data_IF_641757682034
#
_entry.id   IF_641757682034
#
_cell.length_a   1.000
_cell.length_b   1.000
_cell.length_c   1.000
_cell.angle_alpha   90.00
_cell.angle_beta   90.00
_cell.angle_gamma   90.00
#
_symmetry.space_group_name_H-M   'P 1'
#
loop_
_entity.id
_entity.type
_entity.pdbx_description
1 polymer ?
#
# COMPACT_ATOMS: atom_id res chain seq x y z
N UNK A 1 -44.70 50.13 18.03
CA UNK A 1 -45.34 49.83 17.08
C UNK A 1 -43.64 49.50 15.75
N UNK A 2 -43.96 48.28 16.04
CA UNK A 2 -42.61 47.44 15.32
C UNK A 2 -42.70 47.10 13.76
N UNK A 3 -41.64 46.90 13.53
CA UNK A 3 -42.16 46.79 12.18
C UNK A 3 -40.81 45.88 12.07
N UNK A 4 -41.43 44.05 11.35
CA UNK A 4 -41.10 43.02 10.64
C UNK A 4 -40.16 43.24 9.55
N UNK A 5 -39.28 42.41 9.23
CA UNK A 5 -38.47 42.07 8.32
C UNK A 5 -38.59 40.80 7.92
N UNK A 6 -39.02 40.09 6.81
CA UNK A 6 -39.07 38.29 7.04
C UNK A 6 -37.78 38.02 6.99
N UNK A 7 -37.35 36.73 7.47
CA UNK A 7 -36.09 36.41 7.54
C UNK A 7 -36.49 34.91 6.11
N UNK A 8 -35.83 34.95 5.29
CA UNK A 8 -35.38 34.61 4.03
C UNK A 8 -34.49 33.08 4.63
N UNK A 9 -35.05 32.11 4.96
CA UNK A 9 -34.11 30.59 5.35
C UNK A 9 -33.95 29.76 4.08
N UNK A 10 -32.64 30.01 3.50
CA UNK A 10 -32.07 29.12 2.72
C UNK A 10 -31.72 27.96 3.57
N UNK A 11 -32.43 26.85 3.37
CA UNK A 11 -32.15 25.28 3.67
C UNK A 11 -30.79 24.61 2.50
N UNK A 12 -29.85 25.08 2.62
CA UNK A 12 -28.38 24.20 1.76
C UNK A 12 -28.29 22.73 2.95
N UNK A 13 -28.64 21.93 2.13
CA UNK A 13 -28.33 20.79 2.45
C UNK A 13 -26.84 20.20 2.05
N UNK A 14 -25.99 20.18 2.51
CA UNK A 14 -24.30 20.05 2.07
C UNK A 14 -24.54 18.29 2.08
N UNK A 15 -24.62 18.05 1.00
CA UNK A 15 -24.09 16.40 0.56
C UNK A 15 -22.83 16.55 0.78
N UNK A 16 -22.12 15.75 1.68
CA UNK A 16 -20.74 15.44 1.99
C UNK A 16 -20.58 14.36 0.81
N UNK A 17 -19.90 14.55 -0.33
CA UNK A 17 -19.52 13.57 -1.54
C UNK A 17 -17.83 13.61 -1.14
N UNK A 18 -17.05 13.06 -0.40
CA UNK A 18 -15.29 12.55 -0.10
C UNK A 18 -15.49 12.09 -1.40
N UNK A 19 -15.12 12.64 -2.76
CA UNK A 19 -14.25 12.50 -3.74
C UNK A 19 -13.06 11.87 -3.49
N UNK A 20 -12.48 10.59 -3.66
CA UNK A 20 -10.76 10.30 -3.04
C UNK A 20 -10.01 11.18 -4.21
N UNK A 21 -9.14 11.94 -3.95
CA UNK A 21 -8.20 13.10 -3.76
C UNK A 21 -7.28 11.95 -4.61
N UNK A 22 -7.17 12.83 -5.97
CA UNK A 22 -6.45 11.74 -7.22
C UNK A 22 -5.12 12.10 -7.31
N UNK A 23 -4.11 11.09 -6.39
CA UNK A 23 -2.88 11.13 -6.23
C UNK A 23 -2.29 10.53 -7.97
N UNK A 24 -0.85 12.24 -8.05
CA UNK A 24 -0.52 12.34 -9.97
C UNK A 24 -0.62 11.14 -10.33
N UNK A 25 -0.71 10.69 -11.67
CA UNK A 25 -0.36 9.68 -12.04
C UNK A 25 1.08 9.73 -13.03
N UNK A 26 1.85 10.71 -12.83
CA UNK A 26 3.09 11.43 -13.48
C UNK A 26 4.16 10.57 -12.95
N UNK A 27 4.13 9.86 -12.38
CA UNK A 27 5.33 9.29 -12.05
C UNK A 27 5.94 7.60 -12.45
N UNK A 28 4.47 7.23 -13.42
CA UNK A 28 4.57 5.72 -13.55
C UNK A 28 4.20 5.32 -14.65
N UNK A 29 4.79 6.27 -15.91
CA UNK A 29 4.55 5.42 -17.33
C UNK A 29 6.09 4.94 -17.61
N UNK A 30 6.01 3.85 -17.50
CA UNK A 30 6.91 2.84 -17.87
C UNK A 30 6.46 2.00 -18.79
N UNK A 31 6.62 1.81 -20.26
CA UNK A 31 6.26 1.28 -21.32
C UNK A 31 6.69 -0.73 -21.28
N UNK A 32 7.02 -0.85 -19.83
CA UNK A 32 7.09 -2.14 -19.55
C UNK A 32 6.03 -2.70 -18.69
N UNK A 33 5.56 -3.86 -18.55
CA UNK A 33 4.71 -4.41 -17.49
C UNK A 33 5.55 -4.82 -16.80
N UNK A 34 5.53 -4.12 -15.73
CA UNK A 34 6.38 -4.45 -14.56
C UNK A 34 5.20 -4.60 -13.17
N UNK A 35 5.67 -5.36 -12.15
CA UNK A 35 4.95 -5.55 -10.81
C UNK A 35 5.68 -4.20 -9.97
N UNK A 36 4.41 -3.77 -9.50
CA UNK A 36 4.45 -2.89 -8.42
C UNK A 36 4.14 -2.87 -7.10
N UNK A 37 4.12 -2.40 -5.94
CA UNK A 37 3.06 -2.55 -4.78
C UNK A 37 3.40 -0.79 -4.32
N UNK A 38 2.85 0.18 -3.96
CA UNK A 38 2.24 1.07 -3.42
C UNK A 38 1.96 1.42 -2.07
N UNK A 39 2.81 1.57 -0.90
CA UNK A 39 2.42 1.31 0.80
C UNK A 39 2.03 2.76 0.84
N UNK A 40 1.44 3.51 1.22
CA UNK A 40 1.38 4.81 2.13
C UNK A 40 1.01 4.77 3.26
N UNK A 41 2.08 5.35 4.82
CA UNK A 41 2.57 5.46 5.93
C UNK A 41 2.20 6.49 6.43
N UNK A 42 1.53 7.12 6.92
CA UNK A 42 1.36 7.98 8.14
C UNK A 42 1.99 8.13 9.23
N UNK A 43 3.10 8.96 9.48
CA UNK A 43 4.39 8.69 10.30
C UNK A 43 4.46 10.06 11.11
N UNK A 44 5.12 10.35 11.92
CA UNK A 44 5.20 11.60 12.91
C UNK A 44 6.98 11.68 12.74
N UNK A 45 7.61 13.15 11.51
CA UNK A 45 8.95 12.43 11.32
C UNK A 45 9.37 14.26 11.33
N UNK A 46 10.56 14.30 11.98
CA UNK A 46 10.61 15.75 11.96
C UNK A 46 10.10 16.61 12.56
N UNK A 47 9.08 16.08 13.30
CA UNK A 47 8.72 17.01 14.04
C UNK A 47 6.71 17.55 13.44
N UNK A 48 6.55 16.75 12.56
CA UNK A 48 5.30 16.68 11.61
C UNK A 48 4.66 15.74 11.37
N UNK A 49 3.41 15.34 11.46
CA UNK A 49 2.94 14.12 10.47
C UNK A 49 3.15 14.03 9.14
N UNK A 50 3.48 13.23 8.39
CA UNK A 50 4.38 13.10 7.00
C UNK A 50 3.57 11.68 6.15
N UNK A 51 3.21 11.68 5.14
CA UNK A 51 2.92 10.73 4.24
C UNK A 51 4.24 9.94 3.51
N UNK A 52 4.44 9.23 4.17
CA UNK A 52 5.64 7.68 3.87
C UNK A 52 5.28 7.05 2.80
N UNK A 53 5.47 7.43 1.62
CA UNK A 53 5.12 6.44 0.14
C UNK A 53 6.39 5.73 -0.04
N UNK A 54 6.39 4.58 0.14
CA UNK A 54 7.25 3.07 0.13
C UNK A 54 6.34 2.20 -1.05
N UNK A 55 7.08 2.62 -2.28
CA UNK A 55 7.01 1.92 -3.77
C UNK A 55 7.81 1.09 -4.24
N UNK A 56 7.49 -0.34 -4.10
CA UNK A 56 8.43 -1.34 -4.58
C UNK A 56 7.84 -1.88 -6.21
N UNK A 57 9.17 -1.94 -6.93
CA UNK A 57 9.07 -2.21 -8.22
C UNK A 57 9.50 -3.69 -8.74
N UNK A 58 9.48 -4.30 -9.12
CA UNK A 58 10.11 -5.76 -9.51
C UNK A 58 9.84 -5.54 -11.07
N UNK A 59 11.22 -5.76 -11.93
CA UNK A 59 11.58 -5.97 -13.48
C UNK A 59 11.99 -7.14 -13.77
N UNK A 60 12.17 -7.88 -14.62
CA UNK A 60 12.97 -8.87 -15.48
C UNK A 60 13.78 -9.20 -14.71
N UNK A 61 14.78 -8.52 -14.16
CA UNK A 61 16.08 -8.77 -13.48
C UNK A 61 16.07 -8.25 -12.22
N UNK A 62 15.27 -6.90 -11.49
CA UNK A 62 15.59 -6.46 -10.62
C UNK A 62 14.66 -5.85 -9.43
N UNK A 63 15.15 -6.09 -8.38
CA UNK A 63 13.93 -5.02 -7.49
C UNK A 63 14.22 -3.81 -7.07
N UNK A 64 13.48 -3.31 -7.12
CA UNK A 64 13.60 -1.73 -6.23
C UNK A 64 12.89 -1.15 -5.24
N UNK A 65 13.23 -0.45 -4.64
CA UNK A 65 12.92 0.74 -3.47
C UNK A 65 12.96 1.60 -3.86
N UNK A 66 11.79 2.70 -3.64
CA UNK A 66 11.66 4.01 -3.46
C UNK A 66 10.56 4.12 -2.45
N UNK A 67 11.41 4.79 -1.35
CA UNK A 67 10.67 6.14 -0.41
C UNK A 67 10.38 7.30 -0.90
N UNK A 68 9.42 7.58 -0.79
CA UNK A 68 9.16 9.29 -1.02
C UNK A 68 8.04 9.67 0.13
N UNK A 69 8.90 11.34 0.95
CA UNK A 69 7.93 11.85 1.98
C UNK A 69 7.12 12.87 1.27
N UNK A 70 5.89 13.06 1.11
CA UNK A 70 4.99 14.24 1.35
C UNK A 70 5.23 14.81 2.18
N UNK A 71 4.51 16.10 2.45
CA UNK A 71 3.82 16.67 3.29
C UNK A 71 2.01 17.04 3.38
N UNK A 72 1.46 17.19 4.57
CA UNK A 72 0.15 16.89 4.07
C UNK A 72 -0.77 17.61 3.48
N UNK A 73 0.25 18.59 2.59
CA UNK A 73 -0.16 19.14 1.80
C UNK A 73 0.13 18.83 -0.17
N UNK A 74 0.52 17.53 0.35
CA UNK A 74 1.40 16.83 -1.02
C UNK A 74 2.61 17.23 -1.51
N UNK A 75 3.38 18.25 -1.06
CA UNK A 75 4.55 18.36 -1.29
C UNK A 75 5.55 17.07 -1.04
N UNK A 76 6.43 16.98 -2.28
CA UNK A 76 7.21 16.30 -2.11
C UNK A 76 8.32 16.68 -1.31
N UNK A 77 8.90 16.27 -0.10
CA UNK A 77 10.20 16.79 0.18
C UNK A 77 10.85 16.22 0.38
N UNK A 78 10.76 14.55 0.24
CA UNK A 78 12.34 13.82 -0.06
C UNK A 78 12.14 12.75 -1.10
N UNK A 79 13.03 12.49 -1.84
CA UNK A 79 12.60 11.02 -2.64
C UNK A 79 14.46 9.98 -2.77
N UNK A 80 14.06 9.24 -2.59
CA UNK A 80 15.06 8.09 -2.63
C UNK A 80 14.54 6.97 -3.06
N UNK A 81 15.41 6.36 -4.12
CA UNK A 81 15.57 5.23 -4.71
C UNK A 81 16.66 4.16 -3.98
N UNK A 82 16.71 2.94 -3.82
CA UNK A 82 17.19 1.81 -3.67
C UNK A 82 17.10 1.23 -5.10
N UNK A 83 18.17 0.55 -5.53
CA UNK A 83 18.22 -0.40 -6.21
C UNK A 83 18.59 -2.02 -6.01
N UNK A 84 17.86 -2.95 -5.85
CA UNK A 84 18.60 -4.57 -5.39
C UNK A 84 18.48 -4.87 -7.09
N UNK A 85 19.80 -5.07 -6.96
CA UNK A 85 20.92 -5.68 -8.50
C UNK A 85 21.34 -7.20 -7.88
N UNK A 86 21.01 -8.24 -8.92
CA UNK A 86 21.05 -9.49 -8.36
C UNK A 86 22.48 -9.90 -8.06
N UNK A 87 23.34 -9.16 -8.84
CA UNK A 87 25.09 -9.75 -8.94
C UNK A 87 25.67 -8.56 -8.22
N UNK A 88 25.48 -7.50 -7.52
CA UNK A 88 26.27 -6.67 -6.81
C UNK A 88 25.60 -6.61 -5.12
N UNK A 89 26.61 -7.67 -4.43
CA UNK A 89 25.77 -7.49 -2.83
C UNK A 89 26.13 -6.27 -2.17
N UNK A 90 26.74 -4.72 -2.46
CA UNK A 90 26.93 -3.83 -2.05
C UNK A 90 26.01 -2.87 -2.02
N UNK A 91 24.54 -2.84 -2.85
CA UNK A 91 23.65 -2.37 -2.97
C UNK A 91 22.39 -2.60 -1.64
N UNK A 92 22.28 -4.05 -1.31
CA UNK A 92 21.79 -5.01 -0.65
C UNK A 92 21.38 -4.88 0.92
N UNK A 93 22.35 -3.59 1.12
CA UNK A 93 22.83 -3.31 2.99
C UNK A 93 23.37 -2.22 2.61
N UNK A 94 22.43 -1.05 3.31
CA UNK A 94 22.87 0.51 3.41
C UNK A 94 22.05 1.02 4.33
N UNK A 95 22.77 2.63 4.43
CA UNK A 95 21.95 3.64 5.21
C UNK A 95 21.94 4.95 4.23
N UNK A 96 20.95 5.60 4.35
CA UNK A 96 21.02 7.12 3.96
C UNK A 96 20.29 8.26 4.86
N UNK A 97 21.39 9.38 4.78
CA UNK A 97 21.24 10.13 6.24
C UNK A 97 20.85 11.34 5.08
N UNK A 98 19.51 12.15 5.28
CA UNK A 98 19.17 13.32 4.42
C UNK A 98 18.81 14.98 5.91
N UNK A 99 18.65 15.20 5.48
CA UNK A 99 17.73 16.51 5.83
C UNK A 99 16.02 16.89 5.44
N UNK A 100 15.64 16.85 6.38
CA UNK A 100 14.06 17.28 6.88
C UNK A 100 13.65 18.17 7.39
N UNK A 101 13.48 19.59 6.35
CA UNK A 101 13.26 20.85 7.66
C UNK A 101 13.90 21.21 8.79
N UNK A 102 15.23 20.97 8.59
CA UNK A 102 16.10 21.00 9.66
C UNK A 102 16.70 20.13 10.47
N UNK A 103 16.15 18.74 10.19
CA UNK A 103 16.20 17.55 11.03
C UNK A 103 16.62 16.67 10.52
N UNK A 104 17.43 15.79 10.85
CA UNK A 104 18.19 14.85 10.39
C UNK A 104 17.28 13.53 10.35
N UNK A 105 17.19 12.89 8.93
CA UNK A 105 16.39 12.02 9.28
C UNK A 105 17.64 10.95 8.33
N UNK A 106 17.79 9.41 8.70
CA UNK A 106 18.27 8.45 8.15
C UNK A 106 17.34 6.92 7.66
N UNK A 107 17.58 6.81 6.80
CA UNK A 107 16.93 5.56 5.94
C UNK A 107 18.09 4.36 5.93
N UNK A 108 17.38 3.40 6.80
CA UNK A 108 18.47 1.77 6.69
C UNK A 108 17.71 1.26 6.18
N UNK A 109 18.47 -0.26 5.76
CA UNK A 109 18.04 -0.99 5.08
C UNK A 109 19.12 -2.23 4.89
N UNK A 110 18.40 -3.78 5.14
CA UNK A 110 18.89 -4.97 4.77
C UNK A 110 17.78 -5.85 3.99
N UNK A 111 18.46 -6.02 3.03
CA UNK A 111 18.01 -7.16 2.12
C UNK A 111 18.97 -8.02 1.92
N UNK A 112 20.06 -8.75 2.12
CA UNK A 112 20.68 -9.29 1.72
C UNK A 112 19.93 -10.93 2.12
N UNK A 113 19.41 -11.02 3.02
CA UNK A 113 18.58 -12.66 3.08
C UNK A 113 17.41 -12.39 2.79
N UNK A 114 16.92 -11.61 2.24
CA UNK A 114 15.41 -10.94 1.65
C UNK A 114 14.59 -12.11 0.63
N UNK A 115 13.58 -12.75 1.46
CA UNK A 115 13.26 -14.03 0.43
C UNK A 115 11.87 -13.48 -0.13
N UNK A 116 11.74 -13.19 -1.70
CA UNK A 116 10.63 -12.91 -2.69
C UNK A 116 10.18 -14.03 -3.03
N UNK A 117 8.45 -13.80 -2.93
CA UNK A 117 7.35 -14.91 -3.29
C UNK A 117 6.86 -14.67 -4.20
N UNK A 118 7.19 -14.15 -5.59
CA UNK A 118 6.47 -13.47 -6.44
C UNK A 118 6.11 -12.24 -6.49
N UNK A 119 5.91 -11.46 -5.36
CA UNK A 119 5.64 -9.73 -5.16
C UNK A 119 7.02 -8.97 -5.50
N UNK A 120 6.97 -7.65 -6.17
CA UNK A 120 7.73 -6.67 -5.69
C UNK A 120 8.23 -6.71 -4.37
N UNK A 121 7.69 -6.48 -3.19
CA UNK A 121 7.63 -6.52 -1.92
C UNK A 121 8.45 -8.03 -1.08
N UNK A 122 9.36 -7.72 -0.31
CA UNK A 122 9.89 -9.25 0.08
C UNK A 122 8.67 -9.76 1.21
N UNK A 123 9.22 -11.09 1.14
CA UNK A 123 8.23 -11.64 1.78
C UNK A 123 8.72 -11.83 3.53
N UNK A 124 10.17 -12.16 3.58
CA UNK A 124 10.77 -12.09 4.51
C UNK A 124 12.14 -12.04 4.61
N UNK A 125 12.96 -11.95 6.30
CA UNK A 125 14.47 -12.09 6.60
C UNK A 125 15.04 -10.78 5.79
N UNK A 126 14.40 -9.56 6.14
CA UNK A 126 14.69 -8.11 5.48
C UNK A 126 14.28 -7.10 6.93
N UNK A 127 14.71 -5.98 6.31
CA UNK A 127 14.09 -4.50 7.25
C UNK A 127 14.52 -3.43 6.16
N UNK A 128 13.43 -2.44 6.77
CA UNK A 128 14.08 -0.80 6.18
C UNK A 128 13.40 -0.23 7.11
N UNK A 129 13.99 0.83 8.03
CA UNK A 129 13.73 1.34 8.64
C UNK A 129 14.25 3.08 8.36
N UNK A 130 13.02 4.07 8.80
CA UNK A 130 13.54 5.47 8.88
C UNK A 130 13.55 5.89 9.91
N UNK A 131 14.10 6.71 9.91
CA UNK A 131 14.71 6.91 11.90
C UNK A 131 15.18 8.57 11.77
N UNK A 132 14.27 9.26 13.16
CA UNK A 132 14.31 10.34 13.37
C UNK A 132 13.77 10.49 14.82
N UNK A 133 15.17 12.11 14.80
CA UNK A 133 15.20 11.98 16.48
C UNK A 133 15.80 10.67 17.37
N UNK A 134 16.91 10.16 16.74
CA UNK A 134 17.04 8.65 17.29
C UNK A 134 15.69 8.20 17.41
N UNK A 135 14.72 7.74 17.11
CA UNK A 135 13.30 7.14 17.10
C UNK A 135 13.00 6.22 15.36
N UNK A 136 12.73 4.77 15.88
CA UNK A 136 12.37 4.60 15.06
C UNK A 136 10.80 4.96 13.85
N UNK A 137 10.95 5.91 13.30
CA UNK A 137 9.53 6.27 12.74
C UNK A 137 8.58 5.55 11.83
N UNK A 138 9.22 4.92 11.70
CA UNK A 138 8.81 3.76 10.05
C UNK A 138 9.53 2.21 10.58
N UNK A 139 9.26 0.76 10.45
CA UNK A 139 9.69 -0.22 10.27
C UNK A 139 9.33 -1.15 9.24
N UNK A 140 9.50 -1.51 8.57
CA UNK A 140 9.11 -2.40 7.22
C UNK A 140 10.05 -3.80 7.67
N UNK A 141 9.42 -5.21 7.42
CA UNK A 141 10.13 -6.10 7.56
C UNK A 141 9.94 -6.97 8.80
N UNK A 142 10.54 -7.96 8.88
CA UNK A 142 10.95 -8.95 10.30
C UNK A 142 11.75 -9.29 10.73
N UNK A 143 13.00 -8.30 10.39
CA UNK A 143 13.91 -8.08 11.41
C UNK A 143 14.05 -7.00 12.08
N UNK A 144 13.42 -6.92 12.93
CA UNK A 144 12.88 -5.63 14.07
C UNK A 144 14.34 -5.71 14.81
N UNK A 145 14.70 -6.49 15.33
CA UNK A 145 15.92 -6.44 17.00
C UNK A 145 17.09 -6.01 15.92
N UNK A 146 17.73 -6.29 14.78
CA UNK A 146 18.51 -5.71 13.98
C UNK A 146 18.31 -4.59 13.45
N UNK A 147 17.12 -4.37 13.39
CA UNK A 147 17.23 -2.73 12.59
C UNK A 147 17.57 -1.40 13.77
N UNK A 148 16.94 -1.85 15.20
CA UNK A 148 17.17 -1.24 16.48
C UNK A 148 18.30 -1.22 16.81
N UNK A 149 19.43 -2.35 16.83
CA UNK A 149 20.53 -2.25 16.98
C UNK A 149 21.73 -1.71 15.86
N UNK A 150 20.98 -1.62 14.70
CA UNK A 150 21.57 -1.16 13.48
C UNK A 150 21.52 0.28 13.20
N UNK A 151 20.37 1.05 13.72
CA UNK A 151 20.10 2.08 13.73
C UNK A 151 20.09 2.91 15.21
N UNK A 152 20.94 2.22 15.91
CA UNK A 152 21.03 3.01 17.27
C UNK A 152 20.49 3.73 17.78
N UNK A 153 18.54 3.74 17.42
CA UNK A 153 17.62 3.95 17.74
C UNK A 153 16.76 3.06 18.66
N UNK A 154 15.60 4.05 19.10
CA UNK A 154 15.07 3.27 20.31
C UNK A 154 13.46 2.87 19.33
N UNK A 155 12.64 1.93 19.74
CA UNK A 155 11.44 1.84 19.12
C UNK A 155 10.38 2.82 19.18
N UNK A 156 9.59 3.06 18.12
CA UNK A 156 8.91 4.12 18.54
C UNK A 156 8.05 4.34 19.14
N UNK A 157 7.85 5.63 19.44
CA UNK A 157 6.39 5.91 20.12
C UNK A 157 5.03 6.56 20.05
N UNK A 158 5.41 6.55 18.78
CA UNK A 158 4.05 6.15 17.89
C UNK A 158 4.10 5.46 16.44
N UNK A 159 3.41 4.75 16.40
CA UNK A 159 3.58 3.56 15.11
C UNK A 159 3.08 4.15 14.03
N UNK A 160 4.04 4.01 13.34
CA UNK A 160 3.48 4.40 11.41
C UNK A 160 1.71 3.72 10.98
N UNK A 161 0.98 4.42 11.07
CA UNK A 161 -0.22 3.78 10.09
C UNK A 161 -0.12 3.46 8.61
N UNK A 162 -0.43 2.46 8.18
CA UNK A 162 -0.61 2.11 6.95
C UNK A 162 -2.25 2.45 6.72
N UNK A 163 -2.33 3.34 5.80
CA UNK A 163 -3.76 3.57 4.94
C UNK A 163 -3.48 3.31 3.67
N UNK A 164 -3.15 3.20 3.22
CA UNK A 164 -3.43 2.37 1.67
C UNK A 164 -2.30 1.55 1.36
N UNK A 165 -2.62 0.61 0.50
CA UNK A 165 -1.97 -0.06 -0.27
C UNK A 165 -2.81 -0.62 -1.54
N UNK A 166 -1.98 0.04 -2.73
CA UNK A 166 -1.86 -0.68 -3.90
C UNK A 166 -0.93 -1.39 -4.78
N UNK A 167 -1.33 -2.57 -5.47
CA UNK A 167 -0.69 -3.64 -6.25
C UNK A 167 -1.13 -3.43 -7.81
N UNK A 168 0.22 -3.49 -7.87
CA UNK A 168 -0.20 -3.91 -9.78
C UNK A 168 0.76 -5.07 -10.10
N UNK A 169 -0.59 -6.24 -10.73
CA UNK A 169 -0.18 -7.19 -11.00
C UNK A 169 -0.17 -7.16 -12.51
N UNK A 170 0.92 -7.99 -13.27
CA UNK A 170 0.73 -8.46 -14.39
C UNK A 170 1.03 -9.82 -14.77
N UNK A 171 0.38 -10.76 -15.83
CA UNK A 171 0.45 -11.64 -15.92
C UNK A 171 0.75 -12.39 -15.03
N UNK A 172 -0.22 -12.72 -14.20
CA UNK A 172 -0.19 -13.63 -13.27
C UNK A 172 -1.84 -14.52 -13.14
N UNK A 173 -2.18 -15.71 -12.85
CA UNK A 173 -3.60 -16.18 -12.61
C UNK A 173 -3.84 -16.01 -11.02
N UNK A 174 -2.81 -16.11 -10.58
CA UNK A 174 -2.96 -16.02 -8.85
C UNK A 174 -2.04 -14.65 -8.56
N UNK A 175 -2.45 -13.92 -7.61
CA UNK A 175 -1.83 -12.88 -7.13
C UNK A 175 -2.41 -13.43 -5.45
N UNK A 176 -0.57 -13.02 -5.23
CA UNK A 176 -0.94 -12.90 -3.18
C UNK A 176 -0.37 -11.40 -2.64
N UNK A 177 -0.74 -11.22 -2.03
CA UNK A 177 -0.91 -9.95 -0.76
C UNK A 177 -0.35 -10.06 0.39
N UNK A 178 -0.23 -9.57 1.29
CA UNK A 178 -0.23 -9.36 2.68
C UNK A 178 -0.92 -8.23 3.46
N UNK A 179 -1.82 -8.23 4.55
CA UNK A 179 -2.50 -6.86 5.43
C UNK A 179 -2.78 -6.96 6.70
N UNK A 180 -2.35 -6.07 6.99
CA UNK A 180 -3.15 -6.13 8.71
C UNK A 180 -4.39 -5.30 8.89
N UNK A 181 -5.01 -6.30 9.39
CA UNK A 181 -6.75 -5.73 9.56
C UNK A 181 -6.92 -5.21 10.94
N UNK A 182 -6.08 -5.72 12.30
CA UNK A 182 -6.85 -6.14 13.30
C UNK A 182 -5.35 -4.89 13.83
N UNK A 183 -5.71 -4.48 15.17
CA UNK A 183 -4.71 -3.65 16.01
C UNK A 183 -3.74 -4.98 16.95
N UNK A 184 -4.30 -6.40 16.79
CA UNK A 184 -3.30 -7.49 17.49
C UNK A 184 -2.73 -8.11 16.21
N UNK A 185 -2.16 -7.19 15.64
CA UNK A 185 -0.80 -6.80 14.52
C UNK A 185 -1.13 -8.46 13.77
N UNK A 186 -1.69 -8.89 13.56
CA UNK A 186 -1.75 -10.50 13.00
C UNK A 186 -1.85 -9.90 11.59
N UNK A 187 -0.67 -10.17 10.41
CA UNK A 187 -0.75 -10.49 9.08
C UNK A 187 -1.70 -11.42 8.38
N UNK A 188 -2.53 -11.06 7.38
CA UNK A 188 -3.24 -11.78 7.18
C UNK A 188 -2.57 -12.69 5.34
N UNK A 189 -2.98 -13.71 5.13
CA UNK A 189 -2.58 -13.68 3.49
C UNK A 189 -3.65 -13.83 2.96
N UNK A 190 -3.75 -13.09 1.59
CA UNK A 190 -4.81 -12.84 0.82
C UNK A 190 -4.21 -13.08 -0.36
N UNK A 191 -5.08 -14.24 -0.76
CA UNK A 191 -4.84 -14.76 -2.37
C UNK A 191 -5.91 -14.38 -3.14
N UNK A 192 -5.66 -14.01 -4.04
CA UNK A 192 -6.62 -14.04 -5.51
C UNK A 192 -6.30 -14.84 -6.46
N UNK A 193 -7.28 -15.40 -6.92
CA UNK A 193 -7.22 -16.23 -8.11
C UNK A 193 -8.42 -16.44 -8.87
N UNK A 194 -7.83 -16.67 -10.12
CA UNK A 194 -8.87 -17.06 -11.23
C UNK A 194 -8.63 -17.99 -12.14
N UNK A 195 -9.82 -18.38 -12.87
CA UNK A 195 -9.99 -19.25 -14.14
C UNK A 195 -11.02 -19.01 -15.47
N UNK A 196 -9.53 -18.19 -16.20
CA UNK A 196 -10.22 -17.65 -17.64
C UNK A 196 -9.85 -18.57 -18.56
N UNK A 197 -9.22 -19.79 -18.56
CA UNK A 197 -8.94 -20.22 -19.10
C UNK A 197 -9.42 -21.62 -19.31
N UNK A 198 -10.58 -21.91 -20.22
CA UNK A 198 -10.96 -22.91 -20.49
C UNK A 198 -12.24 -22.65 -21.17
N UNK A 199 -13.22 -23.82 -21.57
CA UNK A 199 -14.58 -24.23 -21.48
C UNK A 199 -16.02 -23.65 -20.69
N UNK A 200 -15.75 -23.50 -19.44
CA UNK A 200 -16.50 -22.53 -18.15
C UNK A 200 -16.32 -21.19 -18.16
N UNK A 201 -16.70 -20.78 -18.03
CA UNK A 201 -17.03 -19.11 -17.60
C UNK A 201 -16.20 -18.56 -16.99
N UNK A 202 -15.65 -17.11 -17.18
CA UNK A 202 -14.47 -17.24 -16.31
C UNK A 202 -15.19 -16.73 -14.62
N UNK A 203 -14.21 -17.24 -13.70
CA UNK A 203 -14.48 -16.95 -12.89
C UNK A 203 -13.07 -16.54 -11.93
N UNK A 204 -13.25 -15.71 -10.46
CA UNK A 204 -12.44 -15.21 -9.39
C UNK A 204 -12.99 -15.87 -8.40
N UNK A 205 -11.95 -16.25 -7.77
CA UNK A 205 -12.19 -16.22 -5.78
C UNK A 205 -10.91 -15.58 -5.36
N UNK A 206 -11.27 -14.89 -3.89
CA UNK A 206 -10.34 -14.09 -2.84
C UNK A 206 -10.45 -15.16 -1.52
N UNK A 207 -8.99 -15.45 -0.94
CA UNK A 207 -9.19 -16.21 0.09
C UNK A 207 -7.98 -15.24 0.82
N UNK A 208 -8.55 -15.42 2.35
CA UNK A 208 -8.20 -14.65 3.55
C UNK A 208 -7.67 -16.20 3.97
N UNK A 209 -6.52 -16.51 4.90
CA UNK A 209 -5.75 -17.25 5.44
C UNK A 209 -6.29 -18.71 4.78
N UNK A 210 -6.31 -18.79 3.56
CA UNK A 210 -6.12 -19.94 3.05
C UNK A 210 -7.80 -20.27 2.90
N UNK A 211 -8.87 -19.34 3.41
CA UNK A 211 -10.25 -19.58 3.93
C UNK A 211 -10.73 -18.91 2.67
N UNK A 212 -11.57 -18.98 1.35
CA UNK A 212 -12.27 -18.62 0.46
C UNK A 212 -13.49 -17.24 0.71
N UNK A 213 -12.93 -16.37 0.92
CA UNK A 213 -14.24 -15.51 1.77
C UNK A 213 -15.05 -15.11 0.43
N UNK A 214 -14.60 -14.87 -1.32
CA UNK A 214 -15.68 -14.64 -2.39
C UNK A 214 -15.13 -15.10 -3.08
N UNK A 215 -16.10 -15.82 -4.05
CA UNK A 215 -16.03 -16.48 -4.66
C UNK A 215 -17.07 -15.46 -6.01
N UNK A 216 -16.32 -15.47 -7.08
CA UNK A 216 -17.39 -14.10 -7.81
C UNK A 216 -16.98 -15.36 -9.58
N UNK A 217 -18.57 -16.29 -9.38
CA UNK A 217 -18.76 -16.73 -11.08
C UNK A 217 -19.17 -15.56 -11.92
N UNK A 218 -19.37 -16.47 -13.01
CA UNK A 218 -19.51 -15.54 -14.37
C UNK A 218 -19.27 -14.10 -14.19
N UNK A 219 -17.70 -14.08 -14.43
CA UNK A 219 -16.93 -12.97 -13.88
C UNK A 219 -17.03 -12.15 -15.12
N UNK A 220 -17.41 -12.21 -16.44
CA UNK A 220 -17.55 -11.43 -17.39
C UNK A 220 -19.00 -10.62 -17.00
N UNK A 221 -19.84 -10.96 -16.30
CA UNK A 221 -20.88 -10.18 -15.85
C UNK A 221 -20.71 -9.28 -14.85
N UNK A 222 -20.03 -9.75 -13.78
CA UNK A 222 -19.30 -9.45 -12.77
C UNK A 222 -17.74 -8.76 -12.74
N UNK A 223 -17.61 -8.34 -13.57
CA UNK A 223 -16.06 -7.78 -13.53
C UNK A 223 -15.84 -6.42 -12.67
N UNK A 224 -17.05 -5.56 -11.89
CA UNK A 224 -16.81 -4.65 -11.57
C UNK A 224 -17.69 -5.10 -10.14
N UNK A 225 -17.46 -5.20 -8.69
CA UNK A 225 -18.03 -5.16 -7.26
C UNK A 225 -17.57 -4.62 -6.49
N UNK A 226 -17.98 -4.84 -5.38
CA UNK A 226 -17.33 -4.92 -3.63
C UNK A 226 -18.56 -5.74 -3.03
N UNK A 227 -17.97 -6.19 -2.01
CA UNK A 227 -18.35 -7.33 -0.63
C UNK A 227 -17.72 -6.81 0.25
N UNK A 228 -18.24 -7.25 1.42
CA UNK A 228 -17.97 -7.55 2.80
C UNK A 228 -18.12 -8.27 3.50
N UNK A 229 -16.69 -8.79 4.30
CA UNK A 229 -16.69 -9.94 5.03
C UNK A 229 -16.53 -9.79 5.96
N UNK A 230 -16.87 -10.29 7.11
CA UNK A 230 -16.00 -10.82 8.61
C UNK A 230 -14.80 -11.34 8.83
N UNK A 231 -13.72 -11.14 9.10
CA UNK A 231 -12.62 -11.56 9.87
C UNK A 231 -12.36 -11.14 10.95
N UNK A 232 -12.30 -11.97 11.93
CA UNK A 232 -11.77 -11.54 13.25
C UNK A 232 -12.58 -10.90 14.45
N UNK A 233 -14.04 -11.04 13.79
CA UNK A 233 -15.32 -9.78 13.84
C UNK A 233 -15.04 -8.66 13.61
N UNK A 234 -13.97 -8.57 12.38
CA UNK A 234 -13.77 -7.11 12.01
C UNK A 234 -14.13 -7.45 10.34
N UNK A 235 -15.15 -5.84 10.07
CA UNK A 235 -15.59 -5.75 8.91
C UNK A 235 -14.48 -5.29 7.46
N UNK A 236 -14.26 -6.30 6.43
CA UNK A 236 -13.24 -5.74 5.84
C UNK A 236 -13.81 -5.56 4.50
N UNK A 237 -13.94 -4.52 3.37
CA UNK A 237 -14.34 -4.33 2.31
C UNK A 237 -13.67 -4.47 1.19
N UNK A 238 -13.87 -5.47 0.44
CA UNK A 238 -13.39 -5.76 -0.68
C UNK A 238 -13.80 -5.63 -1.67
N UNK A 239 -13.32 -4.74 -2.65
CA UNK A 239 -13.35 -4.31 -3.71
C UNK A 239 -12.72 -5.20 -5.31
N UNK A 240 -13.69 -4.96 -6.71
CA UNK A 240 -12.76 -5.61 -7.52
C UNK A 240 -13.23 -4.70 -8.65
N UNK A 241 -12.31 -4.18 -9.55
CA UNK A 241 -12.62 -3.86 -10.84
C UNK A 241 -11.35 -4.62 -12.36
N UNK A 242 -12.21 -5.57 -12.80
CA UNK A 242 -11.38 -6.87 -13.81
C UNK A 242 -11.69 -6.50 -14.82
N UNK A 243 -12.36 -5.18 -15.34
CA UNK A 243 -13.15 -5.31 -16.64
C UNK A 243 -11.80 -4.93 -17.66
N UNK A 244 -10.76 -4.15 -17.84
CA UNK A 244 -9.59 -4.38 -18.32
C UNK A 244 -8.73 -5.22 -18.97
N UNK A 245 -8.84 -6.37 -17.85
CA UNK A 245 -8.00 -7.51 -17.86
C UNK A 245 -8.61 -8.64 -18.76
N UNK A 246 -9.99 -8.25 -18.51
CA UNK A 246 -11.23 -9.28 -19.18
C UNK A 246 -11.43 -9.31 -20.42
N UNK A 247 -11.18 -8.21 -20.91
CA UNK A 247 -11.66 -7.44 -22.39
C UNK A 247 -10.98 -6.60 -23.00
N UNK A 248 -9.78 -6.86 -22.46
CA UNK A 248 -8.79 -5.64 -23.41
C UNK A 248 -7.37 -7.04 -24.15
N UNK A 249 -6.98 -6.61 -25.06
CA UNK A 249 -6.02 -7.46 -25.38
C UNK A 249 -4.59 -7.56 -24.64
N UNK A 250 -3.74 -8.52 -24.55
CA UNK A 250 -2.98 -8.60 -23.49
C UNK A 250 -1.74 -8.47 -22.99
N UNK A 251 -1.43 -7.39 -24.20
CA UNK A 251 -0.05 -6.33 -23.63
C UNK A 251 -0.74 -5.37 -22.84
N UNK A 252 -2.25 -4.56 -22.57
CA UNK A 252 -2.26 -3.96 -22.08
C UNK A 252 -3.07 -4.47 -20.90
N UNK A 253 -2.23 -4.44 -19.54
CA UNK A 253 -2.87 -3.92 -18.07
C UNK A 253 -2.85 -5.28 -17.11
N UNK A 254 -2.85 -4.52 -15.74
CA UNK A 254 -3.15 -5.31 -14.44
C UNK A 254 -4.04 -5.65 -14.20
N UNK A 255 -4.44 -6.42 -12.77
CA UNK A 255 -5.75 -6.62 -12.27
C UNK A 255 -5.82 -5.41 -11.31
N UNK A 256 -7.07 -4.90 -10.58
CA UNK A 256 -7.22 -4.30 -9.57
C UNK A 256 -8.08 -5.00 -8.61
N UNK A 257 -7.44 -5.31 -7.32
CA UNK A 257 -8.34 -6.20 -6.51
C UNK A 257 -7.65 -4.87 -5.17
N UNK A 258 -9.17 -3.82 -4.67
CA UNK A 258 -8.74 -3.05 -3.61
C UNK A 258 -9.13 -3.73 -2.69
N UNK A 259 -8.09 -4.11 -1.35
CA UNK A 259 -8.53 -4.30 -0.02
C UNK A 259 -8.61 -3.28 0.89
N UNK A 260 -9.70 -2.90 1.84
CA UNK A 260 -9.52 -1.82 2.50
C UNK A 260 -10.50 -2.04 4.11
N UNK A 261 -9.70 -1.96 5.10
CA UNK A 261 -10.75 -2.34 6.23
C UNK A 261 -11.36 -0.81 6.38
N UNK A 262 -12.44 -0.73 7.00
CA UNK A 262 -13.42 0.57 7.02
C UNK A 262 -12.21 0.72 8.72
N UNK A 263 -11.12 1.62 8.23
CA UNK A 263 -10.70 2.41 9.74
C UNK A 263 -11.97 3.11 9.91
N UNK A 264 -12.14 2.68 11.25
CA UNK A 264 -13.38 3.89 12.22
C UNK A 264 -12.64 5.05 11.87
N UNK A 265 -13.28 6.01 11.57
CA UNK A 265 -12.78 7.22 12.00
C UNK A 265 -12.86 7.97 13.00
N UNK A 266 -11.77 8.60 13.30
CA UNK A 266 -11.74 9.69 14.43
C UNK A 266 -12.61 9.27 16.08
N UNK A 267 -11.99 9.17 16.71
CA UNK A 267 -12.09 9.53 18.30
C UNK A 267 -11.72 10.71 18.54
N UNK A 268 -12.83 11.55 19.16
CA UNK A 268 -12.74 12.80 18.98
C UNK A 268 -11.34 13.44 19.98
#
# INVERSE_FOLDING_TARGET
MSFQYPLRNFSMGASLSSTPEKIPDDFLTSTTPQNTVTCVYRAYVAGYWRNLTVFWCKNHSNHTLNLIITNLEGEVCYNCRVDLKPWFFWSKKGSKSFELGGCQVDLHWDFRSAKFSGSPEPASDYYVAVVSDEEIVLLLGDYKKKACKRANARPPLVEAILYLKKEHVYHKKTFSTRAKFDEKKHEHDIIVESSTRGPRDPEMWISIDGIIMIHVRNLQWKFRGNQTVMLSRQPVQVSWDVHDWLFTAPWHRPWLVHVQTRGFGIGR
#
